data_IF_586860305181
#
_entry.id   IF_586860305181
#
_cell.length_a   1.000
_cell.length_b   1.000
_cell.length_c   1.000
_cell.angle_alpha   90.00
_cell.angle_beta   90.00
_cell.angle_gamma   90.00
#
_symmetry.space_group_name_H-M   'P 1'
#
loop_
_entity.id
_entity.type
_entity.pdbx_description
1 polymer ?
#
# COMPACT_ATOMS: atom_id res chain seq x y z
N UNK A 1 -0.51 -13.46 10.76
CA UNK A 1 0.74 -13.14 11.42
C UNK A 1 1.71 -13.48 10.11
N UNK A 2 1.86 -12.06 9.61
CA UNK A 2 2.74 -11.87 8.41
C UNK A 2 4.66 -12.48 9.08
N UNK A 3 5.44 -12.99 8.50
CA UNK A 3 6.61 -13.31 9.20
C UNK A 3 7.01 -12.03 9.97
N UNK A 4 7.58 -12.72 11.00
CA UNK A 4 8.13 -11.98 12.45
C UNK A 4 9.90 -11.82 12.04
N UNK A 5 9.94 -10.34 11.17
CA UNK A 5 11.43 -9.83 11.20
C UNK A 5 11.73 -8.98 11.85
N UNK A 6 13.16 -9.01 12.06
CA UNK A 6 13.46 -7.87 13.00
C UNK A 6 13.29 -6.26 12.38
N UNK A 7 12.65 -5.51 12.91
CA UNK A 7 12.52 -4.34 12.31
C UNK A 7 13.67 -3.40 11.17
N UNK A 8 12.90 -3.64 9.86
CA UNK A 8 13.70 -3.25 8.93
C UNK A 8 13.96 -1.44 9.20
N UNK A 9 14.61 -0.62 8.63
CA UNK A 9 14.46 0.94 8.76
C UNK A 9 14.08 1.10 7.63
N UNK A 10 12.82 0.56 7.03
CA UNK A 10 11.33 1.02 6.04
C UNK A 10 10.53 1.56 6.94
N UNK A 11 10.29 1.93 7.77
CA UNK A 11 9.37 2.25 8.66
C UNK A 11 9.34 4.08 8.31
N UNK A 12 10.35 4.62 7.05
CA UNK A 12 10.08 5.81 6.97
C UNK A 12 8.94 6.36 5.76
N UNK A 13 8.78 5.59 4.43
CA UNK A 13 8.18 5.68 3.42
C UNK A 13 6.21 5.47 4.14
N UNK A 14 5.97 4.57 4.82
CA UNK A 14 4.58 4.26 5.32
C UNK A 14 4.02 5.19 6.45
N UNK A 15 5.16 5.63 7.22
CA UNK A 15 4.82 6.00 8.27
C UNK A 15 4.53 7.52 7.76
N UNK A 16 5.53 8.15 6.80
CA UNK A 16 5.16 9.72 5.89
C UNK A 16 4.51 9.90 5.17
N UNK A 17 3.84 8.94 4.68
CA UNK A 17 2.48 8.69 3.56
C UNK A 17 1.21 8.67 5.09
N UNK A 18 1.28 8.05 5.72
CA UNK A 18 0.16 7.62 6.53
C UNK A 18 -0.04 8.82 7.84
N UNK A 19 1.12 9.51 8.33
CA UNK A 19 1.29 10.90 8.34
C UNK A 19 0.76 11.98 7.70
N UNK A 20 1.16 11.76 6.36
CA UNK A 20 0.40 12.69 5.12
C UNK A 20 -1.14 12.42 5.34
N UNK A 21 -1.55 11.17 5.19
CA UNK A 21 -3.16 11.18 5.06
C UNK A 21 -3.81 11.53 6.32
N UNK A 22 -3.13 11.51 7.48
CA UNK A 22 -3.80 12.35 8.56
C UNK A 22 -4.07 13.99 8.77
N UNK A 23 -3.43 14.95 7.66
CA UNK A 23 -3.57 15.98 7.19
C UNK A 23 -4.37 16.14 6.54
N UNK A 24 -4.64 14.78 5.60
CA UNK A 24 -6.15 15.43 4.42
C UNK A 24 -7.55 14.53 4.69
N UNK A 25 -7.21 14.03 5.75
CA UNK A 25 -8.75 13.09 6.39
C UNK A 25 -9.28 13.73 7.36
N UNK A 26 -10.37 13.83 7.76
CA UNK A 26 -11.10 14.63 8.95
C UNK A 26 -10.86 14.91 10.10
N UNK A 27 -10.76 15.98 10.79
CA UNK A 27 -9.79 15.94 12.48
C UNK A 27 -10.74 15.19 13.21
N UNK A 28 -9.86 14.07 14.42
CA UNK A 28 -10.54 13.07 15.05
C UNK A 28 -9.73 11.61 14.21
N UNK A 29 -9.75 11.73 13.19
CA UNK A 29 -9.29 10.65 12.89
C UNK A 29 -7.61 10.25 12.80
N UNK A 30 -7.63 9.09 13.71
CA UNK A 30 -6.23 7.89 14.30
C UNK A 30 -6.06 7.27 13.25
N UNK A 31 -4.41 8.16 12.98
CA UNK A 31 -3.99 6.64 11.99
C UNK A 31 -2.81 6.32 12.44
N UNK A 32 -3.34 5.14 12.89
CA UNK A 32 -2.02 4.11 13.59
C UNK A 32 -1.51 3.33 12.69
N UNK A 33 -0.16 2.74 12.96
CA UNK A 33 0.10 1.96 11.73
C UNK A 33 0.44 1.05 12.91
N UNK A 34 -0.44 -0.50 12.73
CA UNK A 34 -0.19 -1.73 13.34
C UNK A 34 1.12 -2.89 12.43
N UNK A 35 2.10 -2.95 13.18
CA UNK A 35 3.07 -3.76 12.40
C UNK A 35 4.15 -3.77 13.08
N UNK A 36 4.49 -5.45 13.44
CA UNK A 36 6.31 -5.70 13.25
C UNK A 36 6.86 -5.23 11.95
N UNK A 37 8.12 -4.43 12.57
CA UNK A 37 8.82 -4.18 11.44
C UNK A 37 8.22 -4.19 9.56
N UNK A 38 7.38 -4.72 9.15
CA UNK A 38 7.12 -4.78 7.76
C UNK A 38 6.14 -4.44 7.08
N UNK A 39 4.64 -4.18 8.03
CA UNK A 39 3.04 -4.14 7.86
C UNK A 39 2.77 -2.93 7.66
N UNK A 40 2.38 -2.45 6.04
CA UNK A 40 2.17 -1.04 6.06
C UNK A 40 0.07 -1.46 6.02
N UNK A 41 -0.02 -1.50 7.58
CA UNK A 41 -1.50 -1.41 7.94
C UNK A 41 -1.40 0.29 8.24
N UNK A 42 -2.57 1.19 8.12
CA UNK A 42 -2.75 2.58 7.93
C UNK A 42 -4.28 1.88 8.30
N UNK A 43 -4.23 2.07 9.77
CA UNK A 43 -5.87 2.16 10.80
C UNK A 43 -6.37 3.58 10.98
N UNK A 44 -7.55 4.03 10.25
CA UNK A 44 -7.96 5.49 10.11
C UNK A 44 -9.00 5.90 11.27
N UNK A 45 -9.51 4.82 11.80
CA UNK A 45 -10.27 4.93 13.40
C UNK A 45 -10.15 2.95 13.20
N UNK A 46 -9.12 3.06 14.65
CA UNK A 46 -8.83 1.25 14.94
C UNK A 46 -10.11 1.03 14.94
N UNK A 47 -11.35 1.37 15.53
CA UNK A 47 -12.71 0.54 16.04
C UNK A 47 -13.61 0.15 14.70
N UNK A 48 -12.88 1.31 13.34
CA UNK A 48 -14.16 1.03 11.99
C UNK A 48 -13.35 1.10 11.29
N UNK A 49 -11.69 1.71 10.73
CA UNK A 49 -11.74 1.20 9.40
C UNK A 49 -10.23 1.33 9.24
N UNK A 50 -9.49 0.80 8.08
CA UNK A 50 -8.25 0.11 7.91
C UNK A 50 -7.79 -0.39 6.60
N UNK A 51 -6.86 0.76 5.45
CA UNK A 51 -6.43 0.49 4.47
C UNK A 51 -5.11 -0.22 4.79
N UNK A 52 -5.24 -0.88 3.95
CA UNK A 52 -3.93 -2.71 3.69
C UNK A 52 -3.22 -2.02 2.51
N UNK A 53 -1.70 -1.98 2.42
CA UNK A 53 -1.71 -1.15 1.10
C UNK A 53 -0.14 -2.20 0.70
N UNK A 54 0.74 -3.34 0.95
CA UNK A 54 1.96 -4.00 0.24
C UNK A 54 2.25 -4.44 -1.38
N UNK A 55 2.98 -4.43 -1.57
CA UNK A 55 3.91 -4.94 -2.63
C UNK A 55 5.37 -4.59 -2.82
N UNK A 56 5.90 -3.80 -2.06
CA UNK A 56 7.23 -3.08 -2.62
C UNK A 56 8.04 -4.20 -2.05
N UNK A 57 8.15 -4.50 -1.03
CA UNK A 57 8.71 -5.64 -0.43
C UNK A 57 8.85 -7.15 -0.47
N UNK A 58 7.49 -7.47 -1.56
CA UNK A 58 7.11 -8.95 -1.28
C UNK A 58 7.26 -9.41 -2.52
N UNK A 59 8.41 -8.64 -3.12
CA UNK A 59 9.69 -9.73 -4.42
C UNK A 59 10.54 -10.68 -3.50
N UNK A 60 11.36 -11.22 -4.48
CA UNK A 60 12.12 -11.58 -4.52
C UNK A 60 12.13 -13.43 -4.15
N UNK A 61 12.91 -14.21 -3.89
CA UNK A 61 12.47 -15.56 -2.83
C UNK A 61 12.31 -15.59 -1.44
N UNK A 62 11.57 -16.33 -0.80
CA UNK A 62 11.02 -16.74 0.68
C UNK A 62 12.65 -17.30 0.98
N UNK A 63 13.12 -17.94 0.35
CA UNK A 63 14.40 -18.29 0.95
C UNK A 63 15.79 -17.49 1.44
N UNK A 64 15.67 -16.11 0.06
CA UNK A 64 17.26 -15.65 0.61
C UNK A 64 16.00 -14.06 1.21
N UNK A 65 14.87 -14.00 1.32
CA UNK A 65 14.14 -12.86 1.83
C UNK A 65 13.33 -13.25 2.88
N UNK A 66 13.53 -12.62 3.88
CA UNK A 66 12.21 -12.33 4.81
C UNK A 66 10.79 -11.78 4.49
N UNK A 67 10.67 -11.26 3.43
CA UNK A 67 9.67 -10.06 3.34
C UNK A 67 8.89 -10.62 1.97
N UNK A 68 9.66 -11.82 1.53
CA UNK A 68 9.24 -12.39 -0.28
C UNK A 68 7.90 -12.96 0.28
N UNK A 69 7.23 -13.07 -0.29
CA UNK A 69 5.96 -14.18 -0.77
C UNK A 69 6.19 -14.98 -2.05
N UNK A 70 5.66 -16.36 -1.57
CA UNK A 70 5.75 -16.94 -2.77
C UNK A 70 5.05 -16.41 -4.21
N UNK A 71 5.32 -16.78 -5.17
CA UNK A 71 5.19 -16.07 -6.17
C UNK A 71 3.90 -16.71 -6.90
N UNK A 72 2.75 -16.01 -7.25
CA UNK A 72 1.68 -16.10 -7.60
C UNK A 72 0.37 -15.67 -6.91
N UNK A 73 -0.55 -15.36 -7.47
CA UNK A 73 -2.10 -15.16 -6.61
C UNK A 73 -2.82 -15.96 -5.71
N UNK A 74 -2.15 -17.22 -6.49
CA UNK A 74 -3.16 -18.35 -6.07
C UNK A 74 -2.93 -18.76 -4.58
N UNK A 75 -4.27 -18.59 -3.41
CA UNK A 75 -4.15 -19.03 -2.40
C UNK A 75 -3.48 -20.38 -1.57
N UNK A 76 -3.80 -21.25 -2.63
CA UNK A 76 -3.52 -22.89 -2.69
C UNK A 76 -2.00 -23.08 -2.90
N UNK A 77 -0.95 -22.03 -3.75
CA UNK A 77 0.44 -22.39 -3.15
C UNK A 77 0.93 -21.51 -1.97
N UNK A 78 2.05 -22.40 -2.02
CA UNK A 78 2.76 -22.59 -0.61
C UNK A 78 4.14 -23.23 -0.60
N UNK A 79 5.49 -22.40 -0.20
CA UNK A 79 6.76 -22.80 -0.13
C UNK A 79 6.88 -22.80 1.35
N UNK A 80 7.45 -24.56 1.25
CA UNK A 80 8.27 -24.23 2.93
C UNK A 80 9.98 -24.00 2.59
N UNK A 81 10.44 -23.36 3.67
CA UNK A 81 11.69 -22.46 3.47
C UNK A 81 12.36 -23.03 5.08
N UNK A 82 13.72 -23.69 4.66
CA UNK A 82 14.55 -23.58 6.22
C UNK A 82 15.22 -22.28 6.36
N UNK A 83 15.17 -21.67 7.35
CA UNK A 83 15.79 -20.27 7.60
C UNK A 83 16.96 -20.86 8.12
N UNK A 84 17.94 -19.70 8.36
CA UNK A 84 19.54 -19.77 8.68
C UNK A 84 19.55 -20.35 10.53
N UNK A 85 18.69 -20.68 10.80
CA UNK A 85 19.22 -21.15 12.34
C UNK A 85 17.84 -22.01 12.59
N UNK A 86 17.56 -22.89 11.38
CA UNK A 86 17.14 -24.07 11.65
C UNK A 86 15.43 -24.35 11.55
N UNK A 87 14.79 -22.86 11.77
CA UNK A 87 13.48 -23.31 11.52
C UNK A 87 12.59 -23.08 10.66
N UNK A 88 11.39 -24.43 10.17
CA UNK A 88 10.74 -24.26 9.04
C UNK A 88 9.53 -23.56 9.43
N UNK A 89 9.39 -22.62 7.97
CA UNK A 89 8.51 -22.03 7.79
C UNK A 89 7.68 -22.76 6.54
N UNK A 90 6.32 -22.20 6.34
CA UNK A 90 5.56 -22.25 5.32
C UNK A 90 5.27 -20.83 4.77
N UNK A 91 6.03 -20.72 3.65
CA UNK A 91 5.43 -18.76 3.13
C UNK A 91 4.06 -19.29 2.16
N UNK A 92 3.36 -18.21 1.82
CA UNK A 92 2.39 -18.24 1.52
C UNK A 92 2.13 -17.30 0.06
N UNK A 93 1.37 -17.21 -0.58
CA UNK A 93 1.39 -15.72 -1.44
C UNK A 93 1.12 -14.83 -1.14
N UNK A 94 1.28 -13.79 -1.91
CA UNK A 94 0.77 -12.31 -1.46
C UNK A 94 -0.88 -12.24 -1.61
N UNK A 95 -1.70 -12.69 -2.40
CA UNK A 95 -2.87 -12.94 -2.59
C UNK A 95 -3.67 -13.50 -1.30
N UNK A 96 -3.21 -14.65 -0.80
CA UNK A 96 -3.16 -15.70 0.93
C UNK A 96 -3.17 -13.98 1.61
N UNK A 97 -2.27 -13.54 1.99
CA UNK A 97 -1.66 -13.02 3.19
C UNK A 97 -2.85 -11.59 3.13
N UNK A 98 -3.29 -11.08 1.94
CA UNK A 98 -4.08 -10.28 1.94
C UNK A 98 -5.38 -10.05 2.74
N UNK A 99 -5.36 -11.54 1.73
CA UNK A 99 -7.10 -12.04 2.12
C UNK A 99 -7.09 -12.69 3.28
N UNK A 100 -6.30 -12.87 4.08
CA UNK A 100 -6.89 -13.13 5.61
C UNK A 100 -6.51 -12.14 6.40
N UNK A 101 -5.94 -11.03 6.26
CA UNK A 101 -5.59 -9.71 6.57
C UNK A 101 -6.91 -9.08 6.43
N UNK A 102 -7.82 -9.34 5.29
CA UNK A 102 -9.26 -9.14 5.04
C UNK A 102 -10.02 -9.78 6.23
N UNK A 103 -10.31 -10.76 6.01
CA UNK A 103 -10.73 -11.42 7.01
C UNK A 103 -10.39 -11.40 8.67
N UNK A 104 -9.24 -11.00 8.85
CA UNK A 104 -9.48 -10.85 10.42
C UNK A 104 -9.54 -9.98 11.02
N UNK A 105 -9.43 -8.27 9.62
CA UNK A 105 -10.26 -7.16 10.12
C UNK A 105 -11.69 -7.29 10.27
N UNK A 106 -11.85 -8.00 9.06
CA UNK A 106 -13.79 -8.19 9.02
C UNK A 106 -14.06 -8.89 10.47
N UNK A 107 -13.87 -10.16 10.93
CA UNK A 107 -13.88 -10.81 12.01
C UNK A 107 -14.18 -9.68 13.23
N UNK A 108 -13.69 -8.44 12.93
CA UNK A 108 -13.43 -7.11 14.18
C UNK A 108 -14.00 -6.25 14.30
N UNK A 109 -15.12 -6.67 12.92
CA UNK A 109 -16.20 -5.39 12.35
C UNK A 109 -15.38 -4.27 11.90
N UNK A 110 -13.85 -4.47 11.05
CA UNK A 110 -13.48 -3.29 11.13
C UNK A 110 -13.63 -2.87 9.14
N UNK A 111 -14.10 -2.11 8.60
CA UNK A 111 -13.90 -1.95 7.23
C UNK A 111 -13.25 -2.22 6.72
N UNK A 112 -12.79 -2.62 5.60
CA UNK A 112 -11.20 -2.76 5.44
C UNK A 112 -11.07 -2.27 3.54
N UNK A 113 -10.23 -1.53 3.34
CA UNK A 113 -10.00 -1.11 1.86
C UNK A 113 -8.42 -1.68 1.26
N UNK A 114 -8.93 -2.26 0.36
CA UNK A 114 -7.31 -2.51 -0.07
C UNK A 114 -6.40 -1.30 -0.97
N UNK A 115 -5.21 -0.56 -0.89
CA UNK A 115 -4.54 -0.01 -1.69
C UNK A 115 -3.72 -0.97 -2.49
N UNK A 116 -3.69 -0.67 -3.69
CA UNK A 116 -2.27 -0.78 -4.77
C UNK A 116 -1.66 -0.60 -3.87
N UNK A 117 0.41 -0.86 -4.03
CA UNK A 117 1.68 -0.08 -3.68
C UNK A 117 1.28 0.48 -4.83
N UNK A 118 2.22 2.31 -4.12
CA UNK A 118 2.88 3.13 -4.63
C UNK A 118 4.12 3.07 -6.21
N UNK A 119 3.80 3.52 -6.84
CA UNK A 119 5.08 3.50 -7.87
C UNK A 119 6.48 3.99 -7.09
N UNK A 120 7.51 3.05 -7.61
CA UNK A 120 9.02 3.77 -7.44
C UNK A 120 8.87 5.28 -8.52
N UNK A 121 9.92 5.61 -8.36
CA UNK A 121 10.64 6.94 -9.18
C UNK A 121 9.69 6.67 -10.76
N UNK A 122 8.63 7.24 -11.39
CA UNK A 122 8.77 6.60 -12.92
C UNK A 122 9.56 7.20 -13.97
N UNK A 123 9.93 8.35 -13.46
CA UNK A 123 11.29 9.08 -13.77
C UNK A 123 12.65 8.44 -14.35
N UNK A 124 12.87 7.52 -12.97
CA UNK A 124 13.91 6.97 -13.04
C UNK A 124 14.41 6.67 -14.07
N UNK A 125 15.92 7.03 -14.75
CA UNK A 125 16.30 6.33 -15.92
C UNK A 125 15.73 7.22 -17.04
N UNK A 126 14.81 7.93 -17.56
CA UNK A 126 13.26 8.13 -18.64
C UNK A 126 13.59 9.36 -18.23
N UNK A 127 13.50 10.17 -18.96
CA UNK A 127 12.47 11.77 -19.09
C UNK A 127 10.73 11.51 -19.78
N UNK A 128 10.42 10.61 -19.61
CA UNK A 128 9.05 10.10 -19.72
C UNK A 128 8.85 9.35 -18.56
N UNK A 129 7.16 8.91 -17.98
CA UNK A 129 6.70 8.40 -17.20
C UNK A 129 6.88 6.85 -17.75
N UNK A 130 7.51 5.61 -16.66
CA UNK A 130 7.63 4.55 -16.97
C UNK A 130 6.23 3.97 -16.49
N UNK A 131 5.00 3.65 -16.54
CA UNK A 131 3.77 3.17 -16.06
C UNK A 131 3.91 1.75 -16.64
N UNK A 132 4.67 1.05 -15.32
CA UNK A 132 4.66 -0.70 -15.66
C UNK A 132 4.57 -0.80 -14.04
N UNK A 133 2.76 -1.45 -13.51
CA UNK A 133 2.67 -1.68 -12.43
C UNK A 133 3.10 -3.10 -12.63
N UNK A 134 3.77 -3.22 -11.02
CA UNK A 134 4.17 -4.87 -10.50
C UNK A 134 2.70 -5.56 -10.10
N UNK A 135 3.51 -6.39 -10.37
CA UNK A 135 2.28 -7.64 -10.11
C UNK A 135 1.59 -7.72 -9.16
N UNK A 136 1.92 -7.01 -7.74
CA UNK A 136 1.32 -6.96 -6.55
C UNK A 136 -0.15 -6.17 -6.88
N UNK A 137 0.08 -5.29 -7.51
CA UNK A 137 -1.18 -3.80 -8.57
C UNK A 137 -2.18 -5.06 -8.59
N UNK A 138 -1.90 -5.82 -9.56
CA UNK A 138 -3.14 -6.85 -9.96
C UNK A 138 -3.62 -7.69 -8.77
N UNK A 139 -2.70 -8.56 -8.02
CA UNK A 139 -2.81 -9.33 -6.75
C UNK A 139 -3.67 -8.85 -6.16
N UNK A 140 -3.26 -7.10 -5.53
CA UNK A 140 -4.39 -6.64 -4.27
C UNK A 140 -5.80 -6.29 -4.98
N UNK A 141 -5.70 -6.31 -6.47
CA UNK A 141 -7.58 -5.45 -6.62
C UNK A 141 -7.70 -7.15 -6.77
N UNK A 142 -7.22 -8.43 -7.04
CA UNK A 142 -8.15 -10.16 -7.18
C UNK A 142 -8.11 -9.89 -5.61
N UNK A 143 -7.66 -9.61 -4.90
CA UNK A 143 -7.74 -10.03 -3.73
C UNK A 143 -8.51 -9.37 -2.59
N UNK A 144 -8.94 -7.93 -3.24
CA UNK A 144 -10.19 -7.17 -3.15
C UNK A 144 -11.41 -7.56 -3.86
N UNK A 145 -11.49 -7.72 -4.73
CA UNK A 145 -12.38 -8.68 -5.59
C UNK A 145 -13.04 -10.05 -5.39
N UNK A 146 -12.35 -10.90 -5.19
CA UNK A 146 -12.43 -11.44 -4.15
C UNK A 146 -13.60 -11.91 -2.91
N UNK A 147 -12.72 -10.86 -2.25
CA UNK A 147 -13.48 -10.75 -0.71
C UNK A 147 -14.45 -9.64 -0.80
N UNK A 148 -14.91 -8.95 -1.48
CA UNK A 148 -15.95 -7.63 -1.89
C UNK A 148 -15.62 -6.50 -1.16
N UNK A 149 -14.51 -6.27 -0.71
CA UNK A 149 -14.15 -4.94 -0.11
C UNK A 149 -13.30 -3.97 -1.24
N UNK A 150 -13.92 -2.55 -0.99
CA UNK A 150 -13.73 -1.73 -1.40
C UNK A 150 -11.86 -1.84 -2.10
N UNK A 151 -11.42 -1.19 -3.47
CA UNK A 151 -10.30 -1.21 -3.58
C UNK A 151 -9.70 0.20 -4.42
N UNK A 152 -8.76 0.99 -4.09
CA UNK A 152 -8.15 2.16 -4.15
C UNK A 152 -6.90 2.11 -5.59
N UNK A 153 -6.65 1.65 -6.24
CA UNK A 153 -6.07 1.86 -7.55
C UNK A 153 -4.61 2.92 -6.93
N UNK A 154 -4.36 2.88 -5.70
CA UNK A 154 -3.55 4.14 -5.66
C UNK A 154 -1.96 4.02 -6.40
N UNK A 155 -1.38 3.10 -7.43
CA UNK A 155 -0.59 3.37 -8.18
C UNK A 155 -0.92 3.78 -9.31
N UNK A 156 -1.81 3.70 -9.53
CA UNK A 156 -2.26 4.61 -10.81
C UNK A 156 -2.67 6.14 -10.71
N UNK A 157 -3.48 6.30 -9.68
CA UNK A 157 -3.58 7.76 -9.13
C UNK A 157 -2.25 8.60 -8.66
N UNK A 158 -1.31 7.86 -8.24
CA UNK A 158 0.21 8.27 -8.28
C UNK A 158 0.81 8.81 -9.41
N UNK A 159 0.87 7.83 -10.49
CA UNK A 159 1.08 7.53 -11.97
C UNK A 159 0.99 8.93 -12.57
N UNK A 160 -0.68 9.23 -12.77
CA UNK A 160 -1.20 10.39 -12.97
C UNK A 160 -1.45 11.78 -12.78
N UNK A 161 -0.71 11.80 -11.62
CA UNK A 161 -0.54 12.97 -10.42
C UNK A 161 1.09 13.16 -11.01
N UNK A 162 1.85 12.52 -10.89
CA UNK A 162 3.23 12.42 -11.39
C UNK A 162 3.33 12.47 -12.63
N UNK A 163 2.86 12.21 -13.50
CA UNK A 163 2.79 12.92 -15.19
C UNK A 163 2.33 14.49 -15.52
N UNK A 164 1.03 14.97 -14.57
CA UNK A 164 0.93 15.98 -14.37
C UNK A 164 2.53 17.17 -13.44
N UNK A 165 2.99 16.50 -12.43
CA UNK A 165 3.69 17.53 -12.06
C UNK A 165 5.72 17.33 -12.52
N UNK A 166 5.87 16.50 -13.44
CA UNK A 166 6.62 16.41 -14.52
C UNK A 166 8.22 16.24 -13.88
N UNK A 167 8.68 15.66 -14.85
CA UNK A 167 10.44 15.01 -14.09
C UNK A 167 10.84 15.28 -12.97
N UNK A 168 11.28 17.30 -12.65
CA UNK A 168 12.08 17.56 -12.32
C UNK A 168 11.75 17.85 -10.67
N UNK A 169 10.38 17.82 -10.80
CA UNK A 169 9.86 17.92 -9.31
C UNK A 169 9.06 16.65 -8.94
N UNK A 170 9.17 15.61 -9.38
CA UNK A 170 8.95 13.84 -9.06
C UNK A 170 10.66 13.87 -8.27
N UNK A 171 11.59 13.78 -9.57
CA UNK A 171 12.72 13.20 -8.78
C UNK A 171 13.26 13.85 -7.88
N UNK A 172 12.40 15.02 -7.18
CA UNK A 172 12.67 16.03 -6.17
C UNK A 172 11.85 15.54 -4.92
N UNK A 173 11.09 14.45 -5.13
CA UNK A 173 10.33 13.73 -4.15
C UNK A 173 11.72 12.71 -3.71
N UNK A 174 12.38 12.15 -4.19
CA UNK A 174 13.46 10.89 -4.25
C UNK A 174 14.74 11.31 -3.95
N UNK A 175 14.73 11.60 -2.37
CA UNK A 175 15.87 11.91 -2.35
C UNK A 175 17.21 11.26 -2.25
N UNK A 176 16.92 10.00 -1.80
CA UNK A 176 18.01 9.27 -1.55
C UNK A 176 18.00 7.82 -2.32
N UNK A 177 17.05 7.21 -2.53
CA UNK A 177 16.90 6.34 -3.54
C UNK A 177 15.56 6.62 -4.29
N UNK A 178 14.87 5.69 -5.30
CA UNK A 178 13.96 5.92 -5.93
C UNK A 178 12.54 5.05 -5.75
N UNK A 179 13.16 5.00 -4.07
CA UNK A 179 11.45 4.40 -3.43
C UNK A 179 10.84 5.16 -2.71
N UNK A 180 11.98 5.70 -1.62
CA UNK A 180 11.34 6.74 -0.43
C UNK A 180 11.55 8.18 -0.57
N UNK A 181 9.88 8.27 -0.56
CA UNK A 181 9.84 9.55 -0.57
C UNK A 181 10.11 10.65 0.54
N UNK A 182 10.25 11.88 0.23
CA UNK A 182 10.32 13.37 1.46
C UNK A 182 8.80 13.12 1.46
N UNK A 183 8.89 14.18 2.29
CA UNK A 183 7.51 14.53 3.19
C UNK A 183 6.82 15.19 2.12
N UNK A 184 7.28 16.09 1.44
CA UNK A 184 6.69 16.98 -0.01
C UNK A 184 5.96 15.58 -1.01
N UNK A 185 6.38 14.48 -1.16
CA UNK A 185 6.51 13.78 -1.98
C UNK A 185 5.30 13.41 -1.33
N UNK A 186 5.23 12.64 0.17
CA UNK A 186 4.40 11.54 0.40
C UNK A 186 3.31 12.53 1.08
N UNK A 187 3.07 13.62 0.76
CA UNK A 187 1.69 14.55 0.83
C UNK A 187 1.10 14.50 -0.33
N UNK A 188 1.70 14.61 -1.58
CA UNK A 188 1.48 13.97 -3.19
C UNK A 188 0.84 13.18 -2.78
N UNK A 189 1.40 12.16 -2.92
CA UNK A 189 1.02 10.65 -2.79
C UNK A 189 -0.17 10.39 -1.83
N UNK A 190 -0.23 10.79 -0.41
CA UNK A 190 -1.65 10.90 -0.12
C UNK A 190 -2.78 11.96 -0.70
N UNK A 191 -2.59 12.70 -1.36
CA UNK A 191 -3.59 13.38 -1.65
C UNK A 191 -3.88 12.41 -3.47
N UNK A 192 -3.20 11.70 -3.96
CA UNK A 192 -3.39 10.24 -5.21
C UNK A 192 -4.47 9.74 -4.14
N UNK A 193 -4.19 9.28 -3.19
CA UNK A 193 -4.81 8.49 -2.62
C UNK A 193 -6.20 8.66 -2.52
N UNK A 194 -6.86 10.23 -2.12
CA UNK A 194 -7.91 10.41 -2.06
C UNK A 194 -8.60 10.51 -3.45
N UNK A 195 -7.87 10.73 -3.97
CA UNK A 195 -8.46 10.88 -5.48
C UNK A 195 -8.79 9.50 -6.46
N UNK A 196 -7.94 8.20 -5.58
CA UNK A 196 -8.38 6.95 -6.00
C UNK A 196 -9.72 6.72 -5.26
N UNK A 197 -9.73 7.47 -3.94
CA UNK A 197 -11.01 6.80 -3.08
C UNK A 197 -11.96 7.45 -3.83
N UNK A 198 -11.83 8.26 -4.89
CA UNK A 198 -13.68 8.69 -5.71
C UNK A 198 -13.67 7.85 -6.71
N UNK A 199 -12.82 6.88 -7.37
CA UNK A 199 -13.45 6.08 -8.24
C UNK A 199 -14.07 5.03 -7.81
N UNK A 200 -15.15 4.47 -8.75
CA UNK A 200 -16.05 3.49 -8.47
C UNK A 200 -15.73 2.29 -8.03
N UNK A 201 -14.92 1.83 -8.04
CA UNK A 201 -14.03 0.64 -7.20
C UNK A 201 -13.65 0.91 -5.60
N UNK A 202 -13.75 2.14 -5.40
CA UNK A 202 -13.27 2.67 -4.18
C UNK A 202 -14.63 3.20 -3.54
N UNK A 203 -15.77 2.76 -3.93
CA UNK A 203 -17.39 4.09 -3.91
C UNK A 203 -17.95 3.87 -2.53
N UNK A 204 -18.17 5.14 -1.53
CA UNK A 204 -18.24 5.11 -0.06
C UNK A 204 -17.10 4.72 0.64
N UNK A 205 -15.47 4.28 0.21
CA UNK A 205 -14.88 3.92 1.09
C UNK A 205 -14.11 5.17 1.69
N UNK A 206 -14.45 5.62 3.07
CA UNK A 206 -13.99 6.63 3.66
C UNK A 206 -14.67 7.39 3.37
N UNK A 207 -15.78 7.71 3.02
CA UNK A 207 -16.97 8.68 2.80
C UNK A 207 -16.94 9.62 4.03
N UNK A 208 -17.23 9.33 4.94
CA UNK A 208 -17.41 9.97 6.29
C UNK A 208 -15.89 10.63 7.24
N UNK A 209 -14.82 10.66 6.76
CA UNK A 209 -13.69 10.37 7.47
C UNK A 209 -12.70 11.49 5.47
N UNK A 210 -13.42 11.91 4.79
CA UNK A 210 -12.34 12.78 3.78
C UNK A 210 -12.88 13.89 4.29
N UNK A 211 -11.47 15.08 4.40
CA UNK A 211 -11.76 15.99 4.66
C UNK A 211 -12.19 17.25 3.54
N UNK A 212 -12.25 18.80 4.11
CA UNK A 212 -12.75 19.46 3.08
C UNK A 212 -11.74 19.65 2.11
N UNK A 213 -10.33 19.45 2.56
CA UNK A 213 -9.41 19.12 1.46
C UNK A 213 -9.30 18.31 0.58
N UNK A 214 -9.84 17.11 0.81
CA UNK A 214 -9.93 15.98 -0.08
C UNK A 214 -11.23 15.80 -0.87
N UNK A 215 -12.29 16.87 -0.43
CA UNK A 215 -13.31 16.96 -1.40
C UNK A 215 -12.79 17.91 -2.54
N UNK A 216 -11.91 18.50 -2.27
CA UNK A 216 -11.59 19.70 -3.42
C UNK A 216 -10.88 18.59 -4.29
N UNK A 217 -10.26 17.67 -4.48
CA UNK A 217 -9.47 16.81 -4.82
C UNK A 217 -10.47 15.97 -5.89
N UNK A 218 -10.10 16.20 -7.65
CA UNK A 218 -10.33 15.38 -8.72
C UNK A 218 -10.33 13.88 -8.48
N UNK A 219 -11.37 13.75 -8.95
CA UNK A 219 -10.92 11.97 -8.98
C UNK A 219 -10.14 11.00 -9.93
N UNK A 220 -8.91 10.50 -9.92
CA UNK A 220 -8.05 9.94 -10.61
C UNK A 220 -8.73 8.62 -11.27
N UNK A 221 -8.98 8.27 -12.53
CA UNK A 221 -9.45 7.09 -12.44
C UNK A 221 -9.52 7.04 -14.03
#
# INVERSE_FOLDING_TARGET
MWRSVAAAPEATLAVAIGQALKTVLSQGTVCDFYGLSLLKIISIDPLLDVIIEFGHNDGGSPESSATADVYGGDESVTETITLANGTVEVVHTFGYYIKAMIDDSTAKNVTVIISSQTPDNPYEHSTTIVDEPPRFVGYAKNAAADKGVPYVNHFAAVIALFTKLGNTTVDSYFPFDHTHTNTAGAMQVAQAFLSGLKCPAAQGALAEHVSLVGEGIDASC
#
